data_IF_869410134633
#
_entry.id   IF_869410134633
#
_cell.length_a   1.000
_cell.length_b   1.000
_cell.length_c   1.000
_cell.angle_alpha   90.00
_cell.angle_beta   90.00
_cell.angle_gamma   90.00
#
_symmetry.space_group_name_H-M   'P 1'
#
loop_
_entity.id
_entity.type
_entity.pdbx_description
1 polymer ?
#
# COMPACT_ATOMS: atom_id res chain seq x y z
N UNK A 1 5.38 27.11 -46.70
CA UNK A 1 5.58 28.17 -45.81
C UNK A 1 4.27 28.34 -45.03
N UNK A 2 4.09 27.02 -43.99
CA UNK A 2 2.91 27.27 -43.42
C UNK A 2 3.41 28.26 -41.92
N UNK A 3 2.55 28.48 -41.36
CA UNK A 3 2.77 30.05 -40.18
C UNK A 3 3.67 29.16 -39.12
N UNK A 4 4.51 29.18 -38.13
CA UNK A 4 4.86 28.60 -37.31
C UNK A 4 4.01 28.44 -36.23
N UNK A 5 3.76 27.43 -35.88
CA UNK A 5 3.86 26.58 -34.93
C UNK A 5 3.15 27.42 -33.41
N UNK A 6 2.00 28.09 -33.41
CA UNK A 6 1.70 28.65 -32.10
C UNK A 6 0.64 27.17 -31.69
N UNK A 7 1.25 26.57 -30.55
CA UNK A 7 0.20 25.33 -29.96
C UNK A 7 -0.95 25.19 -30.34
N UNK A 8 -2.28 24.91 -30.63
CA UNK A 8 -3.65 24.91 -30.65
C UNK A 8 -3.91 25.26 -29.11
N UNK A 9 -4.87 26.55 -28.78
CA UNK A 9 -5.36 26.46 -27.80
C UNK A 9 -5.98 25.25 -27.13
N UNK A 10 -6.55 24.73 -27.41
CA UNK A 10 -7.66 23.10 -27.21
C UNK A 10 -6.04 22.31 -27.21
N UNK A 11 -5.11 22.20 -27.57
CA UNK A 11 -4.34 20.87 -26.88
C UNK A 11 -3.62 21.34 -25.79
N UNK A 12 -3.38 22.88 -25.63
CA UNK A 12 -2.98 23.07 -23.84
C UNK A 12 -4.13 22.91 -23.55
N UNK A 13 -5.41 23.21 -23.23
CA UNK A 13 -6.82 22.68 -22.24
C UNK A 13 -6.81 21.36 -22.01
N UNK A 14 -6.39 20.40 -23.52
CA UNK A 14 -6.21 19.39 -23.07
C UNK A 14 -5.35 18.60 -22.37
N UNK A 15 -3.83 19.31 -22.35
CA UNK A 15 -2.88 18.87 -21.76
C UNK A 15 -3.25 19.32 -19.90
N UNK A 16 -3.66 20.26 -19.55
CA UNK A 16 -4.62 20.92 -18.57
C UNK A 16 -5.04 19.80 -17.68
N UNK A 17 -5.99 19.40 -18.85
CA UNK A 17 -7.47 18.78 -18.39
C UNK A 17 -6.62 17.52 -17.89
N UNK A 18 -5.85 16.57 -18.61
CA UNK A 18 -5.20 15.78 -18.41
C UNK A 18 -3.84 15.48 -17.01
N UNK A 19 -3.72 16.52 -16.80
CA UNK A 19 -2.47 16.93 -15.52
C UNK A 19 -3.81 16.87 -14.34
N UNK A 20 -4.73 17.82 -14.80
CA UNK A 20 -5.64 17.84 -13.11
C UNK A 20 -6.24 16.30 -13.15
N UNK A 21 -6.66 15.56 -14.15
CA UNK A 21 -7.06 14.33 -14.03
C UNK A 21 -5.89 13.36 -13.18
N UNK A 22 -4.75 13.43 -13.02
CA UNK A 22 -3.89 12.87 -13.07
C UNK A 22 -3.59 13.23 -11.56
N UNK A 23 -3.88 14.69 -11.18
CA UNK A 23 -3.41 14.87 -9.82
C UNK A 23 -4.63 14.66 -8.94
N UNK A 24 -5.95 14.43 -9.68
CA UNK A 24 -7.11 13.81 -8.96
C UNK A 24 -6.65 12.27 -8.54
N UNK A 25 -6.56 11.86 -9.52
CA UNK A 25 -6.40 10.06 -9.27
C UNK A 25 -5.05 9.91 -8.23
N UNK A 26 -3.80 10.69 -7.74
CA UNK A 26 -3.15 10.68 -6.73
C UNK A 26 -3.70 11.18 -5.57
N UNK A 27 -4.42 12.56 -5.69
CA UNK A 27 -4.94 13.00 -4.69
C UNK A 27 -6.13 11.67 -3.77
N UNK A 28 -6.54 11.21 -4.46
CA UNK A 28 -7.89 10.46 -3.88
C UNK A 28 -7.30 8.73 -3.47
N UNK A 29 -5.72 8.60 -4.36
CA UNK A 29 -5.00 7.14 -3.91
C UNK A 29 -4.86 7.78 -2.19
N UNK A 30 -4.37 8.91 -2.28
CA UNK A 30 -3.67 9.48 -0.59
C UNK A 30 -4.93 9.81 0.44
N UNK A 31 -6.23 10.33 -0.55
CA UNK A 31 -7.15 10.40 0.63
C UNK A 31 -7.32 8.75 1.26
N UNK A 32 -7.56 7.79 0.44
CA UNK A 32 -8.34 6.30 0.69
C UNK A 32 -7.22 5.88 1.27
N UNK A 33 -5.84 6.19 1.29
CA UNK A 33 -4.89 5.29 2.40
C UNK A 33 -4.81 5.93 3.87
N UNK A 34 -5.88 7.46 3.84
CA UNK A 34 -5.76 7.82 5.31
C UNK A 34 -7.22 8.31 5.86
N UNK A 35 -8.30 7.76 5.11
CA UNK A 35 -9.71 7.82 5.56
C UNK A 35 -10.16 6.81 6.43
N UNK A 36 -10.30 7.38 7.57
CA UNK A 36 -11.03 6.27 8.84
C UNK A 36 -12.03 5.41 8.01
N UNK A 37 -11.55 3.85 7.94
CA UNK A 37 -12.83 2.78 7.70
C UNK A 37 -13.31 2.76 8.95
N UNK A 38 -13.58 2.71 9.60
CA UNK A 38 -14.56 2.74 10.76
C UNK A 38 -15.32 3.74 10.62
N UNK A 39 -15.05 5.13 10.53
CA UNK A 39 -16.28 6.06 10.12
C UNK A 39 -17.28 5.73 9.06
N UNK A 40 -16.27 5.40 7.72
CA UNK A 40 -17.07 5.50 6.89
C UNK A 40 -18.13 4.19 6.81
N UNK A 41 -17.75 2.82 7.21
CA UNK A 41 -18.13 2.11 7.31
C UNK A 41 -19.70 2.48 8.13
N UNK A 42 -19.37 2.81 9.22
CA UNK A 42 -20.58 3.65 10.07
C UNK A 42 -21.96 4.49 8.82
N UNK A 43 -21.03 5.34 8.29
CA UNK A 43 -21.95 6.55 7.35
C UNK A 43 -22.87 4.98 6.43
N UNK A 44 -21.84 3.81 5.79
CA UNK A 44 -22.58 3.00 4.77
C UNK A 44 -23.66 2.18 5.04
N UNK A 45 -23.68 2.19 6.35
CA UNK A 45 -24.46 1.16 7.19
C UNK A 45 -25.97 1.95 7.44
N UNK A 46 -25.37 3.77 7.75
CA UNK A 46 -26.54 4.72 8.26
C UNK A 46 -27.20 4.91 6.57
N UNK A 47 -26.23 3.88 5.66
CA UNK A 47 -27.51 4.54 3.98
C UNK A 47 -26.86 5.50 3.46
N UNK A 48 -25.52 6.25 3.01
CA UNK A 48 -24.92 7.17 2.57
C UNK A 48 -24.51 6.30 1.50
N UNK A 49 -25.14 6.40 0.15
CA UNK A 49 -24.38 5.92 -0.87
C UNK A 49 -23.30 6.23 -1.53
N UNK A 50 -22.60 7.60 -1.04
CA UNK A 50 -21.57 7.73 -1.61
C UNK A 50 -20.56 6.61 -0.39
N UNK A 51 -20.37 7.14 0.97
CA UNK A 51 -19.73 5.63 2.18
C UNK A 51 -19.92 4.96 1.10
N UNK A 52 -20.86 4.03 0.69
CA UNK A 52 -21.15 2.45 0.46
C UNK A 52 -19.91 2.54 -0.66
N UNK A 53 -19.81 2.92 -2.29
CA UNK A 53 -19.45 3.51 -3.02
C UNK A 53 -17.58 3.17 -2.66
N UNK A 54 -17.80 4.25 -1.74
CA UNK A 54 -16.25 4.28 -1.26
C UNK A 54 -15.76 3.14 -0.03
N UNK A 55 -16.11 2.72 0.44
CA UNK A 55 -16.01 0.89 0.89
C UNK A 55 -15.90 0.22 -0.35
N UNK A 56 -16.49 0.04 -1.56
CA UNK A 56 -15.92 -0.72 -2.31
C UNK A 56 -14.83 -0.86 -2.98
N UNK A 57 -14.34 0.35 -2.86
CA UNK A 57 -12.80 1.07 -3.70
C UNK A 57 -11.72 0.60 -2.38
N UNK A 58 -12.18 0.34 -1.34
CA UNK A 58 -11.50 0.05 0.52
C UNK A 58 -11.29 -0.90 -0.27
N UNK A 59 -12.40 -1.57 -0.47
CA UNK A 59 -12.39 -3.75 -0.16
C UNK A 59 -11.66 -3.76 -1.27
N UNK A 60 -11.71 -3.22 -2.47
CA UNK A 60 -11.06 -3.63 -3.91
C UNK A 60 -10.49 -2.59 -4.55
N UNK A 61 -9.18 -2.32 -4.03
CA UNK A 61 -8.41 -1.44 -4.39
C UNK A 61 -7.57 -1.13 -5.87
N UNK A 62 -7.26 -3.15 -6.09
CA UNK A 62 -6.79 -3.09 -7.68
C UNK A 62 -7.42 -2.42 -8.42
N UNK A 63 -8.79 -2.45 -8.77
CA UNK A 63 -9.48 -1.99 -9.84
C UNK A 63 -9.04 -0.46 -9.90
N UNK A 64 -8.72 0.33 -8.56
CA UNK A 64 -8.47 1.63 -8.60
C UNK A 64 -6.81 1.66 -8.66
N UNK A 65 -6.23 1.03 -8.24
CA UNK A 65 -4.51 1.07 -7.61
C UNK A 65 -4.22 0.69 -9.59
N UNK A 66 -4.73 -0.05 -10.32
CA UNK A 66 -4.07 -0.42 -11.67
C UNK A 66 -4.80 0.56 -12.81
N UNK A 67 -5.56 1.79 -12.52
CA UNK A 67 -6.14 2.42 -13.52
C UNK A 67 -5.01 4.01 -13.45
N UNK A 68 -4.39 3.84 -12.32
CA UNK A 68 -2.92 5.13 -11.92
C UNK A 68 -2.44 5.21 -13.20
N UNK A 69 -1.53 4.07 -13.47
CA UNK A 69 -0.80 4.19 -14.12
C UNK A 69 -1.07 3.73 -16.01
N UNK A 70 -2.21 3.53 -16.19
CA UNK A 70 -2.85 4.16 -17.42
C UNK A 70 -3.13 5.80 -17.69
N UNK A 71 -3.46 6.15 -16.79
CA UNK A 71 -3.91 7.64 -16.76
C UNK A 71 -2.28 8.10 -16.75
N UNK A 72 -1.33 8.05 -15.81
CA UNK A 72 -0.10 8.75 -16.14
C UNK A 72 0.47 7.92 -17.42
N UNK A 73 0.34 6.77 -17.96
CA UNK A 73 1.16 6.90 -19.33
C UNK A 73 0.54 7.42 -20.37
N UNK A 74 -0.87 7.70 -20.39
CA UNK A 74 -1.49 8.64 -21.25
C UNK A 74 -1.18 10.08 -21.30
N UNK A 75 -1.41 10.67 -19.89
CA UNK A 75 -0.78 11.66 -19.62
C UNK A 75 0.51 12.34 -20.20
N UNK A 76 1.83 11.57 -19.78
CA UNK A 76 3.13 11.60 -20.62
C UNK A 76 2.79 11.17 -22.17
N UNK A 77 2.27 10.29 -22.91
CA UNK A 77 2.28 10.36 -24.30
C UNK A 77 2.12 11.61 -24.94
N UNK A 78 0.38 12.52 -23.92
CA UNK A 78 -0.06 13.59 -24.54
C UNK A 78 0.93 14.59 -24.47
N UNK A 79 1.29 14.73 -23.47
CA UNK A 79 2.38 16.25 -22.72
C UNK A 79 3.98 15.71 -24.27
N UNK A 80 4.60 14.22 -24.19
CA UNK A 80 5.58 14.44 -24.98
C UNK A 80 5.26 14.32 -26.71
N UNK A 81 4.05 14.65 -26.74
CA UNK A 81 3.66 14.42 -27.89
C UNK A 81 3.15 15.86 -28.80
N UNK A 82 2.44 16.78 -27.86
CA UNK A 82 2.32 18.06 -28.03
C UNK A 82 2.72 18.88 -27.13
N UNK A 83 3.09 18.82 -26.38
CA UNK A 83 4.27 20.09 -25.86
C UNK A 83 5.29 20.28 -26.11
N UNK A 84 6.07 18.82 -26.15
CA UNK A 84 8.02 18.81 -25.97
C UNK A 84 8.30 19.27 -27.14
N UNK A 85 7.84 19.03 -28.51
CA UNK A 85 7.88 19.97 -30.24
C UNK A 85 8.22 21.06 -29.88
N UNK A 86 6.77 21.60 -29.61
CA UNK A 86 7.20 23.16 -29.78
C UNK A 86 7.51 23.94 -28.44
N UNK A 87 7.93 23.37 -26.76
CA UNK A 87 9.05 23.72 -26.36
C UNK A 87 10.16 23.46 -26.57
N UNK A 88 10.36 22.74 -27.57
CA UNK A 88 12.05 22.64 -28.09
C UNK A 88 12.17 23.63 -28.98
N UNK A 89 11.15 24.18 -29.82
CA UNK A 89 11.22 24.51 -30.93
C UNK A 89 11.38 26.47 -30.57
N UNK A 90 11.22 26.69 -29.13
CA UNK A 90 10.97 28.13 -28.73
C UNK A 90 12.44 27.79 -28.02
N UNK A 91 12.99 27.07 -27.57
CA UNK A 91 14.55 27.30 -27.31
C UNK A 91 15.75 26.83 -28.21
N UNK A 92 14.93 26.58 -29.41
CA UNK A 92 16.02 26.27 -30.78
C UNK A 92 17.04 27.34 -31.09
N UNK A 93 16.58 28.67 -30.38
CA UNK A 93 17.25 29.67 -31.18
C UNK A 93 18.23 29.99 -30.20
N UNK A 94 18.54 29.52 -28.90
CA UNK A 94 19.33 29.95 -28.19
C UNK A 94 20.48 28.83 -27.55
N UNK A 95 20.22 27.35 -28.15
CA UNK A 95 20.83 25.96 -27.53
C UNK A 95 20.68 25.13 -28.90
N UNK A 96 21.48 24.24 -29.17
CA UNK A 96 21.68 23.34 -30.49
C UNK A 96 20.47 22.06 -29.86
N UNK A 97 19.86 21.66 -30.52
CA UNK A 97 18.53 20.84 -30.87
C UNK A 97 18.45 19.97 -29.53
N UNK A 98 19.78 18.75 -29.87
CA UNK A 98 19.67 17.97 -28.72
C UNK A 98 19.92 18.14 -26.87
N UNK A 99 20.57 19.34 -26.44
CA UNK A 99 20.47 20.01 -25.05
C UNK A 99 18.97 20.27 -24.96
N UNK A 100 18.17 21.10 -25.90
CA UNK A 100 16.80 22.01 -25.54
C UNK A 100 16.24 21.10 -25.23
N UNK A 101 15.90 19.39 -26.14
CA UNK A 101 15.64 18.63 -26.22
C UNK A 101 15.66 17.99 -24.57
N UNK A 102 16.38 17.88 -24.07
CA UNK A 102 17.06 16.90 -22.76
C UNK A 102 16.29 17.64 -21.86
N UNK A 103 16.94 19.63 -22.18
CA UNK A 103 15.81 20.50 -20.98
C UNK A 103 14.59 20.39 -20.86
N UNK A 104 14.66 20.78 -21.74
CA UNK A 104 12.17 20.77 -21.89
C UNK A 104 11.92 19.47 -21.27
N UNK A 105 12.28 18.21 -21.65
CA UNK A 105 11.56 16.72 -21.03
C UNK A 105 11.94 16.97 -19.43
N UNK A 106 13.44 17.32 -19.12
CA UNK A 106 13.65 17.38 -17.57
C UNK A 106 12.38 18.48 -17.01
N UNK A 107 12.50 19.67 -17.26
CA UNK A 107 11.18 20.93 -16.72
C UNK A 107 9.77 20.08 -16.81
N UNK A 108 9.59 19.45 -18.04
CA UNK A 108 8.03 18.37 -18.15
C UNK A 108 8.22 17.85 -16.86
N UNK A 109 8.96 16.63 -16.26
CA UNK A 109 9.03 15.77 -15.83
C UNK A 109 8.81 16.30 -14.09
N UNK A 110 9.67 17.37 -14.47
CA UNK A 110 9.56 18.34 -12.50
C UNK A 110 8.17 19.09 -12.51
N UNK A 111 7.69 19.26 -13.56
CA UNK A 111 6.69 20.15 -13.28
C UNK A 111 5.11 19.03 -13.46
N UNK A 112 5.16 18.52 -14.00
CA UNK A 112 4.39 16.65 -13.91
C UNK A 112 4.32 16.16 -12.04
N UNK A 113 5.55 15.79 -11.79
CA UNK A 113 5.47 15.50 -10.33
C UNK A 113 5.12 16.03 -9.60
N UNK A 114 5.71 17.62 -9.61
CA UNK A 114 5.23 18.66 -8.44
C UNK A 114 3.94 19.28 -8.79
N UNK A 115 3.43 19.24 -9.77
CA UNK A 115 2.25 19.57 -9.76
C UNK A 115 0.97 18.55 -9.66
N UNK A 116 1.26 18.30 -11.14
CA UNK A 116 0.73 16.68 -11.32
C UNK A 116 0.46 15.19 -10.28
N UNK A 117 1.05 15.17 -9.36
CA UNK A 117 1.58 14.19 -8.08
C UNK A 117 1.46 14.71 -7.20
N UNK A 118 3.01 15.30 -6.75
CA UNK A 118 2.80 15.53 -5.37
C UNK A 118 2.10 16.60 -4.60
N UNK A 119 1.54 18.00 -5.13
CA UNK A 119 0.72 18.33 -4.73
C UNK A 119 -1.08 18.07 -4.77
N UNK A 120 -1.29 17.53 -5.35
CA UNK A 120 -2.63 16.59 -4.80
C UNK A 120 -2.36 15.64 -4.16
N UNK A 121 -1.06 14.90 -4.16
CA UNK A 121 -1.16 13.85 -3.04
C UNK A 121 -1.28 14.65 -1.46
N UNK A 122 -0.36 15.65 -1.25
CA UNK A 122 -0.49 16.28 -0.19
C UNK A 122 -1.67 16.67 0.29
N UNK A 123 -2.52 17.36 -0.57
CA UNK A 123 -4.01 17.70 -0.66
C UNK A 123 -4.79 16.51 -0.18
N UNK A 124 -4.76 15.04 -0.72
CA UNK A 124 -5.27 14.46 -0.09
C UNK A 124 -5.12 13.87 1.08
N UNK A 125 -3.28 13.61 1.18
CA UNK A 125 -3.33 13.02 2.63
C UNK A 125 -3.98 14.10 3.97
N UNK A 126 -4.02 15.72 3.47
CA UNK A 126 -4.18 16.45 5.03
C UNK A 126 -6.03 16.57 4.61
N UNK A 127 -6.11 16.40 3.92
CA UNK A 127 -8.03 16.20 4.13
C UNK A 127 -8.65 15.01 3.27
N UNK A 128 -8.45 13.95 4.03
CA UNK A 128 -8.70 12.89 3.31
C UNK A 128 -10.17 12.40 2.88
N UNK A 129 -11.27 12.59 4.07
CA UNK A 129 -12.61 12.46 3.78
C UNK A 129 -13.11 13.60 2.91
N UNK A 130 -12.78 14.80 2.78
CA UNK A 130 -13.37 16.04 1.91
C UNK A 130 -13.29 15.66 0.88
N UNK A 131 -11.58 15.33 0.41
CA UNK A 131 -11.02 15.15 -0.81
C UNK A 131 -12.15 13.35 -1.26
N UNK A 132 -12.03 12.76 -1.05
CA UNK A 132 -12.80 11.74 -1.30
C UNK A 132 -14.02 11.37 -1.76
N UNK A 133 -15.40 12.08 -0.87
CA UNK A 133 -16.43 12.16 -1.05
C UNK A 133 -16.53 13.40 -2.03
N UNK A 134 -15.91 14.70 -2.61
CA UNK A 134 -15.80 15.73 -3.10
C UNK A 134 -15.45 14.70 -5.26
N UNK A 135 -14.61 13.90 -5.00
CA UNK A 135 -13.85 13.40 -6.35
C UNK A 135 -14.68 12.05 -6.63
N UNK A 136 -15.69 11.53 -5.86
CA UNK A 136 -15.88 9.98 -5.87
C UNK A 136 -16.65 9.30 -7.03
N UNK A 137 -17.51 10.47 -7.59
CA UNK A 137 -18.13 10.67 -8.68
C UNK A 137 -17.69 10.34 -9.87
N UNK A 138 -16.48 11.40 -10.06
CA UNK A 138 -15.89 11.61 -11.08
C UNK A 138 -14.60 10.29 -10.94
N UNK A 139 -14.12 9.91 -9.95
CA UNK A 139 -12.95 9.03 -9.82
C UNK A 139 -14.37 7.62 -10.99
N UNK A 140 -15.05 7.48 -10.40
CA UNK A 140 -16.32 6.01 -10.25
C UNK A 140 -15.92 6.09 -11.98
N UNK A 141 -16.60 7.10 -11.84
CA UNK A 141 -16.89 7.25 -14.04
C UNK A 141 -15.89 7.25 -14.87
N UNK A 142 -14.18 7.39 -14.45
CA UNK A 142 -13.30 7.15 -15.02
C UNK A 142 -12.63 6.00 -15.11
N UNK A 143 -13.00 5.24 -13.82
CA UNK A 143 -12.62 3.66 -13.33
C UNK A 143 -13.47 2.87 -14.34
N UNK A 144 -15.22 3.39 -14.42
CA UNK A 144 -15.47 2.61 -15.62
C UNK A 144 -15.28 2.78 -17.07
N UNK A 145 -14.99 4.06 -16.98
CA UNK A 145 -14.42 4.07 -18.68
C UNK A 145 -13.00 3.02 -18.96
N UNK A 146 -12.51 3.51 -17.79
CA UNK A 146 -10.85 2.50 -17.98
C UNK A 146 -11.13 1.29 -17.94
N UNK A 147 -12.08 0.38 -17.48
CA UNK A 147 -12.23 -0.79 -17.22
C UNK A 147 -11.79 -2.01 -18.10
N UNK A 148 -12.12 -1.34 -19.34
CA UNK A 148 -12.06 -2.38 -20.67
C UNK A 148 -10.39 -2.38 -20.62
N UNK A 149 -9.79 -1.21 -20.73
CA UNK A 149 -8.19 -1.08 -20.66
C UNK A 149 -7.58 -1.80 -19.30
N UNK A 150 -8.01 -1.61 -18.25
CA UNK A 150 -7.34 -2.09 -16.64
C UNK A 150 -7.36 -3.66 -16.96
N UNK A 151 -8.55 -4.13 -17.84
CA UNK A 151 -8.77 -5.53 -17.63
C UNK A 151 -8.19 -6.27 -18.83
N UNK A 152 -7.87 -5.66 -19.72
CA UNK A 152 -6.70 -6.30 -20.93
C UNK A 152 -5.40 -6.14 -21.06
N UNK A 153 -4.84 -4.93 -19.88
CA UNK A 153 -3.65 -4.69 -19.52
C UNK A 153 -3.35 -5.40 -18.11
N UNK A 154 -4.19 -5.74 -17.23
CA UNK A 154 -3.93 -7.02 -15.96
C UNK A 154 -4.06 -8.64 -16.46
N UNK A 155 -4.43 -8.65 -17.76
CA UNK A 155 -4.58 -10.02 -18.50
C UNK A 155 -3.03 -10.53 -18.80
N UNK A 156 -2.54 -9.13 -19.63
CA UNK A 156 -1.52 -9.44 -20.18
C UNK A 156 -0.22 -8.99 -19.31
N UNK A 157 -0.02 -8.34 -18.32
CA UNK A 157 0.38 -8.37 -17.09
C UNK A 157 0.55 -10.27 -16.54
N UNK A 158 -0.16 -10.03 -15.95
CA UNK A 158 -0.56 -11.73 -16.09
C UNK A 158 0.06 -12.69 -16.65
N UNK A 159 0.04 -12.84 -17.99
CA UNK A 159 0.77 -13.75 -18.60
C UNK A 159 2.65 -13.58 -18.80
N UNK A 160 2.40 -12.17 -18.74
CA UNK A 160 3.91 -12.00 -18.44
C UNK A 160 4.14 -12.10 -16.87
N UNK A 161 3.95 -12.75 -15.96
CA UNK A 161 4.01 -12.67 -14.79
C UNK A 161 4.40 -14.41 -14.64
N UNK A 162 3.37 -15.44 -15.39
CA UNK A 162 3.94 -16.80 -15.47
C UNK A 162 5.07 -17.33 -15.49
N UNK A 163 6.50 -16.70 -16.06
CA UNK A 163 7.39 -17.15 -16.61
C UNK A 163 8.27 -17.22 -15.25
N UNK A 164 7.94 -16.14 -13.82
CA UNK A 164 8.36 -15.52 -12.53
C UNK A 164 8.30 -16.65 -11.40
N UNK A 165 7.42 -17.53 -11.59
CA UNK A 165 6.74 -18.19 -10.85
C UNK A 165 5.73 -17.31 -10.01
N UNK A 166 4.96 -15.99 -10.71
CA UNK A 166 4.20 -15.67 -9.40
C UNK A 166 2.89 -16.40 -10.18
N UNK A 167 1.90 -17.04 -8.49
CA UNK A 167 0.87 -17.22 -8.21
C UNK A 167 -0.57 -16.63 -8.70
N UNK A 168 -0.97 -16.73 -9.48
CA UNK A 168 -2.20 -15.50 -10.68
C UNK A 168 -2.93 -15.26 -9.48
N UNK A 169 -3.15 -16.23 -8.42
CA UNK A 169 -4.21 -16.53 -7.41
C UNK A 169 -4.23 -15.98 -6.04
N UNK A 170 -2.85 -15.33 -5.88
CA UNK A 170 -2.46 -14.85 -4.66
C UNK A 170 -3.34 -13.65 -4.33
N UNK A 171 -4.69 -13.39 -3.60
CA UNK A 171 -4.89 -12.76 -3.18
C UNK A 171 -4.31 -11.60 -2.19
N UNK A 172 -3.86 -10.36 -2.59
CA UNK A 172 -3.07 -9.55 -1.88
C UNK A 172 -2.92 -9.06 -0.41
N UNK A 173 -4.08 -10.05 0.34
CA UNK A 173 -4.60 -9.63 1.73
C UNK A 173 -4.33 -10.98 2.97
N UNK A 174 -3.58 -11.65 2.80
CA UNK A 174 -3.22 -12.32 4.22
C UNK A 174 -2.33 -11.17 5.17
N UNK A 175 -2.67 -10.83 6.29
CA UNK A 175 -1.81 -9.93 7.15
C UNK A 175 -1.16 -11.25 7.90
N UNK A 176 0.33 -11.47 7.65
CA UNK A 176 0.78 -12.28 8.32
C UNK A 176 1.14 -12.21 9.64
N UNK A 177 1.72 -12.78 10.68
CA UNK A 177 1.78 -12.47 12.12
C UNK A 177 3.06 -12.21 11.66
N UNK A 178 4.20 -11.79 11.28
CA UNK A 178 5.50 -10.97 10.77
C UNK A 178 4.84 -9.50 10.50
N UNK A 179 4.01 -9.49 9.64
CA UNK A 179 3.29 -7.80 8.98
C UNK A 179 3.02 -7.39 10.74
N UNK A 180 2.02 -8.05 11.08
CA UNK A 180 1.47 -7.61 13.33
C UNK A 180 2.54 -7.37 13.57
N UNK A 181 3.48 -7.92 13.76
CA UNK A 181 4.50 -7.75 14.91
C UNK A 181 5.46 -6.84 14.55
N UNK A 182 5.69 -6.35 12.84
CA UNK A 182 6.07 -5.08 12.33
C UNK A 182 5.36 -4.19 12.64
N UNK A 183 4.74 -4.23 12.52
CA UNK A 183 3.51 -2.78 12.72
C UNK A 183 3.09 -2.52 14.47
N UNK A 184 3.28 -3.67 15.21
CA UNK A 184 3.64 -3.27 16.33
C UNK A 184 5.17 -2.75 16.69
N UNK A 185 6.15 -3.02 16.43
CA UNK A 185 7.69 -2.38 16.51
C UNK A 185 7.70 -0.91 16.14
N UNK A 186 6.97 -1.01 15.11
CA UNK A 186 6.78 0.36 14.29
C UNK A 186 5.83 1.47 15.33
N UNK A 187 4.93 1.11 15.92
CA UNK A 187 4.12 1.95 16.94
C UNK A 187 4.83 1.76 18.68
N UNK A 188 5.70 1.08 19.06
CA UNK A 188 6.50 1.17 20.27
C UNK A 188 7.82 2.61 19.48
N UNK A 189 8.13 2.15 18.64
CA UNK A 189 9.50 2.88 17.78
C UNK A 189 9.02 5.10 17.98
N UNK A 190 7.51 4.64 17.63
CA UNK A 190 6.72 5.92 17.62
C UNK A 190 6.22 6.35 18.54
N UNK A 191 6.36 5.86 19.91
CA UNK A 191 6.20 6.10 20.97
C UNK A 191 4.66 5.96 21.29
N UNK A 192 3.61 5.18 20.63
CA UNK A 192 2.19 5.01 20.63
C UNK A 192 1.89 3.67 21.34
N UNK A 193 3.33 2.88 21.80
CA UNK A 193 2.70 1.75 22.42
C UNK A 193 4.09 1.78 23.45
N UNK A 194 4.04 1.10 24.71
CA UNK A 194 5.11 1.05 25.76
C UNK A 194 5.80 -0.20 25.24
N UNK A 195 6.98 -0.65 25.74
CA UNK A 195 8.33 -1.72 25.60
C UNK A 195 7.29 -2.95 26.06
N UNK A 196 6.84 -2.84 27.51
CA UNK A 196 6.12 -3.98 28.03
C UNK A 196 4.88 -4.27 27.52
N UNK A 197 4.12 -3.38 26.75
CA UNK A 197 2.85 -3.54 25.84
C UNK A 197 3.00 -4.42 24.43
N UNK A 198 4.17 -3.80 23.72
CA UNK A 198 4.71 -4.49 22.68
C UNK A 198 5.30 -5.89 22.83
N UNK A 199 5.67 -6.38 23.95
CA UNK A 199 6.42 -7.41 24.08
C UNK A 199 5.28 -8.65 24.80
N UNK A 200 4.22 -7.90 25.87
CA UNK A 200 2.92 -8.52 25.59
C UNK A 200 2.17 -9.22 24.21
N UNK A 201 2.20 -8.12 23.06
CA UNK A 201 1.68 -8.58 22.14
C UNK A 201 2.47 -9.71 21.57
N UNK A 202 3.65 -9.51 21.03
CA UNK A 202 4.74 -10.35 20.36
C UNK A 202 4.45 -11.73 21.59
N UNK A 203 4.33 -11.77 22.77
CA UNK A 203 4.37 -13.37 23.57
C UNK A 203 3.09 -13.80 23.10
N UNK A 204 1.70 -13.25 23.06
CA UNK A 204 0.29 -13.77 22.90
C UNK A 204 0.40 -14.41 21.40
N UNK A 205 1.07 -13.81 20.15
CA UNK A 205 1.35 -14.13 19.12
C UNK A 205 1.76 -15.46 19.40
N UNK A 206 3.32 -15.29 19.76
CA UNK A 206 4.44 -17.12 20.13
C UNK A 206 3.63 -17.21 20.65
N UNK A 207 2.77 -17.62 21.62
CA UNK A 207 1.87 -18.67 22.44
C UNK A 207 0.63 -19.27 21.74
N UNK A 208 0.27 -18.91 20.85
CA UNK A 208 -0.70 -19.64 19.62
C UNK A 208 -0.15 -20.58 19.11
N UNK A 209 1.11 -20.88 18.99
CA UNK A 209 2.26 -21.56 18.45
C UNK A 209 2.97 -22.82 19.52
N UNK A 210 3.01 -22.66 20.61
CA UNK A 210 3.03 -22.88 21.67
C UNK A 210 3.27 -24.48 22.16
N UNK A 211 3.21 -25.43 21.62
CA UNK A 211 2.80 -26.75 22.25
C UNK A 211 3.28 -27.15 23.88
N UNK A 212 2.48 -27.82 24.52
CA UNK A 212 2.56 -28.74 25.07
C UNK A 212 4.63 -29.51 25.58
N UNK A 213 4.84 -29.66 24.77
CA UNK A 213 6.50 -30.60 24.66
C UNK A 213 7.29 -29.25 24.55
N UNK A 214 7.10 -28.07 24.32
CA UNK A 214 8.07 -27.01 23.94
C UNK A 214 8.21 -26.67 25.29
N UNK A 215 7.26 -26.42 26.27
CA UNK A 215 7.60 -26.16 27.81
C UNK A 215 7.65 -27.58 28.94
N UNK A 216 7.31 -28.95 28.58
CA UNK A 216 7.52 -29.62 29.40
C UNK A 216 8.46 -29.69 29.98
N UNK A 217 9.11 -30.38 31.01
CA UNK A 217 10.18 -30.97 31.39
C UNK A 217 10.84 -32.40 30.73
N UNK A 218 11.65 -32.32 29.48
CA UNK A 218 12.26 -33.47 29.24
C UNK A 218 12.52 -34.70 29.80
N UNK A 219 12.12 -35.87 29.38
CA UNK A 219 11.89 -37.43 30.08
C UNK A 219 13.27 -37.50 30.59
N UNK A 220 14.34 -37.07 30.24
CA UNK A 220 15.62 -37.16 30.81
C UNK A 220 16.48 -36.07 31.94
N UNK A 221 15.48 -35.39 32.22
CA UNK A 221 15.51 -33.97 33.70
C UNK A 221 14.57 -34.43 34.22
N UNK A 222 13.11 -35.51 33.97
CA UNK A 222 12.69 -35.70 34.97
C UNK A 222 12.79 -36.59 36.23
N UNK A 223 13.15 -36.08 37.54
CA UNK A 223 13.81 -36.65 38.73
C UNK A 223 12.33 -37.92 39.09
N UNK A 224 12.14 -38.57 39.25
CA UNK A 224 11.37 -39.98 39.47
C UNK A 224 11.96 -40.85 40.50
N UNK A 225 10.88 -41.35 41.23
CA UNK A 225 11.18 -42.36 42.32
C UNK A 225 10.74 -43.89 41.85
N UNK A 226 11.05 -44.70 42.61
CA UNK A 226 10.75 -45.90 42.11
C UNK A 226 9.90 -46.42 43.54
N UNK A 227 8.05 -47.45 43.25
CA UNK A 227 7.48 -47.29 44.23
C UNK A 227 7.61 -47.94 44.93
N UNK A 228 8.62 -49.04 45.18
CA UNK A 228 9.29 -49.74 46.17
C UNK A 228 10.33 -49.04 46.92
N UNK A 229 10.65 -47.73 46.46
CA UNK A 229 12.12 -47.22 47.48
C UNK A 229 11.45 -46.40 48.74
N UNK A 230 12.10 -46.36 49.82
CA UNK A 230 12.16 -46.29 51.12
C UNK A 230 11.95 -44.61 51.19
N UNK A 231 10.99 -44.06 51.96
CA UNK A 231 11.20 -42.71 52.37
C UNK A 231 12.57 -42.23 52.15
N UNK A 232 13.23 -42.81 53.17
CA UNK A 232 14.51 -42.04 54.25
C UNK A 232 15.24 -41.89 52.74
N UNK A 233 15.37 -42.45 51.77
CA UNK A 233 16.42 -42.72 50.56
C UNK A 233 15.87 -41.41 49.65
N UNK A 234 14.97 -41.32 49.56
CA UNK A 234 14.49 -40.32 48.69
C UNK A 234 14.58 -38.68 48.87
N UNK A 235 14.80 -38.62 50.43
CA UNK A 235 14.57 -37.42 51.40
C UNK A 235 16.30 -36.36 50.60
N UNK A 236 16.97 -37.07 50.63
CA UNK A 236 18.45 -36.44 50.39
C UNK A 236 18.19 -35.76 48.92
N UNK A 237 18.08 -36.43 47.71
CA UNK A 237 17.47 -36.48 46.69
C UNK A 237 16.33 -34.99 46.43
N UNK A 238 15.37 -35.40 47.42
CA UNK A 238 13.88 -34.62 46.83
C UNK A 238 14.78 -32.91 47.83
N UNK A 239 15.74 -32.99 48.44
CA UNK A 239 15.79 -31.61 49.00
C UNK A 239 17.16 -30.89 48.31
N UNK A 240 18.18 -31.81 47.52
CA UNK A 240 18.51 -31.21 46.31
C UNK A 240 18.02 -30.65 45.23
N UNK A 241 17.09 -31.77 44.81
CA UNK A 241 16.24 -31.49 42.96
C UNK A 241 15.39 -29.99 43.74
N UNK A 242 14.85 -29.90 45.03
CA UNK A 242 14.00 -28.92 45.69
C UNK A 242 12.95 -28.92 44.45
N UNK A 243 12.06 -29.65 43.99
CA UNK A 243 11.08 -30.29 43.38
C UNK A 243 9.76 -30.03 44.51
N UNK A 244 8.44 -29.78 44.09
CA UNK A 244 7.03 -30.23 45.12
C UNK A 244 6.52 -31.52 45.10
N UNK A 245 6.86 -31.52 43.68
CA UNK A 245 6.43 -33.13 43.23
C UNK A 245 7.27 -33.83 42.03
N UNK A 246 6.94 -35.38 42.56
CA UNK A 246 7.95 -35.97 42.11
C UNK A 246 6.86 -37.46 41.13
N UNK A 247 6.88 -37.91 40.39
CA UNK A 247 6.44 -38.86 39.61
C UNK A 247 6.87 -39.94 40.66
N UNK A 248 6.28 -41.26 40.44
CA UNK A 248 6.57 -42.68 40.95
C UNK A 248 5.99 -43.44 40.36
#
# INVERSE_FOLDING_TARGET
MEDGSSMPLWGLFVLLLLLWLNGIFYGFAAALRNISENDTQKKAEEGDKKAQMLMTLIDKPAQFVNAIPLIVMACGICFGTFLVPYAVDAFYPYIKHVPALILVMALCVIFLAAIGILTFRRVGTYHPEAYAYKYLNLVHFWLNLLKPFTVSVTWIARLAAVPFGVEINRTEKSVTEEEIISIVDEAHEQGVIQENEAEMIQNIISFNETEAHDIMTHRKNVVAFDEEILLKNMIDTMLEEGNSRYPV
#
